data_IF_996715987670
#
_entry.id   IF_996715987670
#
_cell.length_a   1.000
_cell.length_b   1.000
_cell.length_c   1.000
_cell.angle_alpha   90.00
_cell.angle_beta   90.00
_cell.angle_gamma   90.00
#
_symmetry.space_group_name_H-M   'P 1'
#
loop_
_entity.id
_entity.type
_entity.pdbx_description
1 polymer ?
#
# COMPACT_ATOMS: atom_id res chain seq x y z
N UNK A 1 12.38 -4.82 12.57
CA UNK A 1 12.09 -3.45 13.24
C UNK A 1 10.41 -3.74 12.68
N UNK A 2 9.57 -3.62 13.24
CA UNK A 2 8.00 -3.33 13.47
C UNK A 2 7.84 -2.12 13.41
N UNK A 3 8.09 -1.29 12.80
CA UNK A 3 7.29 -0.24 12.73
C UNK A 3 6.05 0.28 12.04
N UNK A 4 5.28 0.93 12.38
CA UNK A 4 3.71 1.18 12.40
C UNK A 4 3.56 1.47 10.94
N UNK A 5 2.80 0.38 10.59
CA UNK A 5 1.81 0.13 9.15
C UNK A 5 1.09 0.97 8.52
N UNK A 6 1.21 1.62 7.42
CA UNK A 6 -0.02 2.35 6.88
C UNK A 6 -1.04 1.41 6.02
N UNK A 7 -2.71 2.02 6.37
CA UNK A 7 -3.45 1.48 5.90
C UNK A 7 -3.90 2.41 4.36
N UNK A 8 -4.29 1.82 3.58
CA UNK A 8 -4.43 2.44 2.37
C UNK A 8 -5.02 3.26 2.11
N UNK A 9 -5.71 4.12 3.01
CA UNK A 9 -6.39 5.08 3.60
C UNK A 9 -5.54 6.57 3.94
N UNK A 10 -4.48 6.10 4.73
CA UNK A 10 -3.41 6.90 4.74
C UNK A 10 -2.34 6.81 3.63
N UNK A 11 -1.93 5.94 3.10
CA UNK A 11 -1.37 5.92 1.80
C UNK A 11 -1.77 7.18 0.34
N UNK A 12 -3.20 6.82 0.43
CA UNK A 12 -3.75 7.55 -0.32
C UNK A 12 -3.70 9.47 0.01
N UNK A 13 -3.78 9.40 1.16
CA UNK A 13 -3.69 10.80 1.65
C UNK A 13 -1.74 11.25 1.55
N UNK A 14 -1.43 10.52 1.95
CA UNK A 14 0.31 10.74 1.96
C UNK A 14 0.91 10.77 1.12
N UNK A 15 0.55 9.86 -0.39
CA UNK A 15 1.31 9.86 -1.27
C UNK A 15 0.64 11.02 -2.61
N UNK A 16 -0.68 10.81 -2.07
CA UNK A 16 -1.12 11.71 -3.48
C UNK A 16 -2.09 11.08 -4.54
N UNK A 17 -1.77 9.31 -4.61
CA UNK A 17 -2.05 8.10 -5.77
C UNK A 17 -3.00 7.96 -5.24
N UNK A 18 -3.76 7.65 -6.42
CA UNK A 18 -5.35 7.35 -6.53
C UNK A 18 -5.56 5.88 -6.02
N UNK A 19 -6.42 5.54 -5.92
CA UNK A 19 -6.95 4.59 -4.88
C UNK A 19 -6.59 2.98 -6.43
N UNK A 20 -7.16 3.79 -7.61
CA UNK A 20 -6.68 2.96 -9.15
C UNK A 20 -5.25 2.64 -9.20
N UNK A 21 -4.53 3.22 -8.95
CA UNK A 21 -3.42 3.50 -9.38
C UNK A 21 -2.38 2.46 -8.57
N UNK A 22 -3.31 2.76 -6.91
CA UNK A 22 -2.83 1.67 -5.87
C UNK A 22 -2.79 0.55 -5.87
N UNK A 23 -4.21 0.11 -6.19
CA UNK A 23 -4.72 -1.35 -6.67
C UNK A 23 -3.82 -2.08 -7.73
N UNK A 24 -4.04 -1.07 -8.72
CA UNK A 24 -3.30 -1.43 -10.52
C UNK A 24 -1.81 -1.86 -9.89
N UNK A 25 -1.17 -1.06 -8.90
CA UNK A 25 0.19 -1.66 -8.75
C UNK A 25 0.18 -2.59 -7.83
N UNK A 26 -0.91 -3.18 -6.75
CA UNK A 26 -0.85 -4.10 -5.91
C UNK A 26 -1.20 -5.45 -6.79
N UNK A 27 -1.90 -5.14 -7.92
CA UNK A 27 -2.42 -6.58 -9.15
C UNK A 27 -1.58 -6.83 -9.25
N UNK A 28 -0.46 -6.07 -10.56
CA UNK A 28 0.41 -6.09 -11.38
C UNK A 28 1.64 -6.30 -10.33
N UNK A 29 1.67 -6.26 -9.07
CA UNK A 29 2.85 -6.86 -8.21
C UNK A 29 3.98 -5.77 -8.89
N UNK A 30 3.81 -4.07 -9.17
CA UNK A 30 4.80 -3.33 -9.08
C UNK A 30 5.06 -2.64 -7.81
N UNK A 31 4.22 -2.62 -6.72
CA UNK A 31 4.11 -2.15 -5.40
C UNK A 31 3.10 -3.08 -4.92
N UNK A 32 3.05 -3.45 -4.12
CA UNK A 32 2.94 -4.36 -3.27
C UNK A 32 3.02 -4.09 -1.86
N UNK A 33 1.65 -4.23 -0.93
CA UNK A 33 1.82 -4.16 0.39
C UNK A 33 2.80 -4.71 1.35
N UNK A 34 3.64 -4.19 1.72
CA UNK A 34 5.09 -5.83 2.15
C UNK A 34 4.80 -5.71 3.57
N UNK A 35 3.73 -4.91 4.26
CA UNK A 35 3.68 -5.64 5.99
C UNK A 35 1.98 -6.76 5.94
N UNK A 36 1.39 -6.57 4.93
CA UNK A 36 0.05 -7.00 5.01
C UNK A 36 -0.64 -7.36 3.66
N UNK A 37 -0.34 -8.13 2.59
CA UNK A 37 -1.46 -8.61 2.00
C UNK A 37 -2.67 -9.02 1.97
N UNK A 38 -3.26 -8.48 0.70
CA UNK A 38 -4.90 -8.73 0.86
C UNK A 38 -4.99 -10.33 0.51
N UNK A 39 -5.59 -11.13 1.91
CA UNK A 39 -5.47 -12.17 1.38
C UNK A 39 -6.80 -12.82 1.23
N UNK A 40 -8.25 -11.74 1.06
CA UNK A 40 -9.64 -12.24 0.77
C UNK A 40 -10.37 -10.76 0.77
N UNK A 41 -11.39 -11.09 0.72
CA UNK A 41 -12.62 -10.53 1.12
C UNK A 41 -12.82 -9.96 2.86
N UNK A 42 -12.22 -8.44 2.73
CA UNK A 42 -12.58 -7.81 4.18
C UNK A 42 -10.97 -8.08 4.89
N UNK A 43 -9.82 -8.55 4.05
CA UNK A 43 -8.19 -8.14 4.95
C UNK A 43 -8.38 -7.02 4.02
N UNK A 44 -7.20 -6.33 5.13
CA UNK A 44 -6.64 -4.88 4.71
C UNK A 44 -5.53 -4.73 4.34
N UNK A 45 -4.81 -4.21 3.46
CA UNK A 45 -3.52 -4.08 2.85
C UNK A 45 -2.65 -3.03 4.06
N UNK A 46 -1.31 -3.12 4.54
CA UNK A 46 -0.30 -2.42 5.41
C UNK A 46 0.41 -2.25 4.80
N UNK A 47 0.90 -1.44 4.48
CA UNK A 47 2.16 -0.63 3.98
C UNK A 47 2.98 -0.18 5.08
N UNK A 48 4.29 -0.58 4.18
CA UNK A 48 5.44 0.03 4.80
C UNK A 48 6.14 1.37 4.35
N UNK A 49 6.84 2.20 4.99
CA UNK A 49 7.42 3.16 4.62
C UNK A 49 8.42 3.23 3.84
N UNK A 50 9.00 2.30 3.15
CA UNK A 50 9.06 1.80 1.59
C UNK A 50 8.72 1.62 0.78
N UNK A 51 6.97 1.31 1.23
CA UNK A 51 6.61 1.10 0.07
C UNK A 51 5.74 2.73 -0.09
N UNK A 52 5.92 3.47 0.97
CA UNK A 52 5.29 4.59 0.26
C UNK A 52 6.01 5.51 -0.40
N UNK A 53 7.70 5.62 -0.03
CA UNK A 53 8.52 6.21 -0.99
C UNK A 53 8.02 5.16 -2.22
N UNK A 54 8.57 4.01 -2.83
CA UNK A 54 8.39 3.79 -3.88
C UNK A 54 6.55 3.74 -4.62
N UNK A 55 5.82 4.35 -4.04
CA UNK A 55 4.51 4.93 -4.56
C UNK A 55 4.60 6.39 -5.06
N UNK A 56 5.57 7.31 -4.42
CA UNK A 56 5.79 8.53 -4.88
C UNK A 56 6.71 9.16 -5.85
N UNK A 57 7.47 8.04 -6.44
CA UNK A 57 8.06 8.43 -7.53
C UNK A 57 7.46 8.58 -9.30
#
# INVERSE_FOLDING_TARGET
MSGAGFGSTIVLKLTGVTYRQLDYWARTGLVGSSIRQAAGRGSRRVYSFQDLVALRV
#
